data_IF_808607884308
#
_entry.id   IF_808607884308
#
_cell.length_a   1.000
_cell.length_b   1.000
_cell.length_c   1.000
_cell.angle_alpha   90.00
_cell.angle_beta   90.00
_cell.angle_gamma   90.00
#
_symmetry.space_group_name_H-M   'P 1'
#
loop_
_entity.id
_entity.type
_entity.pdbx_description
1 polymer ?
#
# COMPACT_ATOMS: atom_id res chain seq x y z
N UNK A 1 -71.13 -77.96 63.46
CA UNK A 1 -70.99 -78.70 61.99
C UNK A 1 -71.44 -78.01 61.48
N UNK A 2 -71.06 -76.15 60.78
CA UNK A 2 -69.80 -75.59 61.04
C UNK A 2 -69.01 -76.21 59.20
N UNK A 3 -70.02 -74.63 58.76
CA UNK A 3 -69.54 -74.56 57.34
C UNK A 3 -69.39 -72.96 57.67
N UNK A 4 -69.07 -72.33 58.45
CA UNK A 4 -68.45 -70.78 58.50
C UNK A 4 -67.14 -70.73 58.57
N UNK A 5 -66.30 -71.77 59.11
CA UNK A 5 -65.19 -71.64 59.56
C UNK A 5 -64.47 -71.77 58.00
N UNK A 6 -64.62 -72.35 57.20
CA UNK A 6 -64.09 -72.38 55.80
C UNK A 6 -63.93 -71.87 54.65
N UNK A 7 -64.92 -70.55 54.72
CA UNK A 7 -64.72 -69.23 53.64
C UNK A 7 -64.09 -68.15 54.52
N UNK A 8 -63.84 -68.15 55.53
CA UNK A 8 -62.85 -67.28 56.76
C UNK A 8 -61.69 -67.31 56.34
N UNK A 9 -61.23 -69.04 56.69
CA UNK A 9 -59.37 -69.12 56.06
C UNK A 9 -59.27 -69.26 54.79
N UNK A 10 -60.03 -69.33 53.72
CA UNK A 10 -59.69 -69.17 52.18
C UNK A 10 -59.76 -67.58 52.03
N UNK A 11 -60.68 -66.92 52.47
CA UNK A 11 -60.73 -65.54 52.53
C UNK A 11 -59.72 -64.85 52.74
N UNK A 12 -59.23 -64.96 54.02
CA UNK A 12 -57.87 -64.74 54.68
C UNK A 12 -56.74 -64.49 53.94
N UNK A 13 -56.58 -66.11 53.60
CA UNK A 13 -55.49 -66.81 52.85
C UNK A 13 -55.13 -66.26 51.38
N UNK A 14 -56.53 -65.80 50.76
CA UNK A 14 -56.52 -64.77 49.10
C UNK A 14 -56.09 -63.25 49.46
N UNK A 15 -56.24 -62.81 50.84
CA UNK A 15 -56.43 -61.84 50.87
C UNK A 15 -55.02 -61.23 50.64
N UNK A 16 -54.17 -62.23 51.78
CA UNK A 16 -52.64 -62.18 52.18
C UNK A 16 -51.97 -62.18 51.23
N UNK A 17 -52.45 -63.43 50.12
CA UNK A 17 -51.32 -63.68 48.59
C UNK A 17 -52.08 -62.68 48.18
N UNK A 18 -52.58 -61.89 47.71
CA UNK A 18 -53.03 -60.55 46.79
C UNK A 18 -52.06 -59.81 47.36
N UNK A 19 -51.95 -59.43 49.04
CA UNK A 19 -51.62 -58.48 49.68
C UNK A 19 -49.76 -58.45 49.03
N UNK A 20 -49.46 -60.03 49.00
CA UNK A 20 -47.96 -60.23 49.03
C UNK A 20 -47.56 -60.22 47.40
N UNK A 21 -48.31 -60.69 46.37
CA UNK A 21 -48.56 -60.15 44.64
C UNK A 21 -48.26 -58.60 44.74
N UNK A 22 -49.40 -57.86 45.27
CA UNK A 22 -48.88 -56.24 45.09
C UNK A 22 -47.93 -55.87 45.43
N UNK A 23 -47.38 -56.30 46.69
CA UNK A 23 -46.27 -55.88 46.89
C UNK A 23 -44.96 -56.12 46.00
N UNK A 24 -45.10 -57.60 46.05
CA UNK A 24 -44.23 -58.09 44.89
C UNK A 24 -44.10 -57.20 43.90
N UNK A 25 -45.07 -57.01 43.31
CA UNK A 25 -45.19 -56.13 42.12
C UNK A 25 -44.62 -55.20 42.09
N UNK A 26 -44.82 -54.37 42.96
CA UNK A 26 -44.40 -52.90 43.46
C UNK A 26 -43.14 -52.87 43.26
N UNK A 27 -42.09 -53.67 44.18
CA UNK A 27 -40.98 -53.69 44.19
C UNK A 27 -40.42 -53.84 42.80
N UNK A 28 -40.56 -54.72 41.90
CA UNK A 28 -40.39 -55.27 40.56
C UNK A 28 -40.51 -54.17 39.63
N UNK A 29 -41.75 -53.39 39.77
CA UNK A 29 -42.29 -52.06 38.97
C UNK A 29 -41.04 -51.25 39.66
N UNK A 30 -40.67 -51.06 40.69
CA UNK A 30 -39.92 -49.62 41.26
C UNK A 30 -38.26 -50.04 40.50
N UNK A 31 -37.87 -51.47 40.42
CA UNK A 31 -36.67 -51.55 40.10
C UNK A 31 -36.68 -51.72 38.66
N UNK A 32 -37.38 -52.01 37.57
CA UNK A 32 -37.56 -51.66 36.34
C UNK A 32 -37.91 -50.56 36.30
N UNK A 33 -38.51 -49.44 36.75
CA UNK A 33 -38.54 -47.74 36.10
C UNK A 33 -37.54 -47.36 36.41
N UNK A 34 -36.71 -47.84 37.77
CA UNK A 34 -35.13 -47.00 38.34
C UNK A 34 -34.14 -47.30 37.18
N UNK A 35 -34.03 -48.79 36.92
CA UNK A 35 -33.34 -49.40 35.41
C UNK A 35 -33.52 -48.61 33.85
N UNK A 36 -34.71 -48.38 33.82
CA UNK A 36 -34.97 -47.84 32.74
C UNK A 36 -35.04 -46.05 32.67
N UNK A 37 -34.89 -45.59 34.23
CA UNK A 37 -34.68 -43.96 34.00
C UNK A 37 -32.79 -43.69 33.97
N UNK A 38 -32.76 -44.76 34.54
CA UNK A 38 -30.86 -44.99 34.60
C UNK A 38 -30.23 -44.72 33.42
N UNK A 39 -30.86 -46.03 32.59
CA UNK A 39 -30.35 -46.13 30.99
C UNK A 39 -30.34 -44.37 30.11
N UNK A 40 -32.09 -44.09 30.28
CA UNK A 40 -32.56 -43.10 29.51
C UNK A 40 -31.18 -41.74 30.50
N UNK A 41 -30.93 -41.84 31.75
CA UNK A 41 -30.27 -40.66 31.81
C UNK A 41 -28.75 -41.28 31.12
N UNK A 42 -28.48 -42.07 31.04
CA UNK A 42 -27.00 -42.05 30.55
C UNK A 42 -27.29 -41.98 29.32
N UNK A 43 -28.05 -42.16 28.58
CA UNK A 43 -28.58 -42.16 26.85
C UNK A 43 -28.45 -40.60 26.82
N UNK A 44 -29.05 -39.64 27.28
CA UNK A 44 -29.21 -38.09 27.52
C UNK A 44 -28.08 -37.33 27.40
N UNK A 45 -27.20 -38.33 28.70
CA UNK A 45 -26.06 -37.67 29.38
C UNK A 45 -24.72 -38.00 27.95
N UNK A 46 -25.13 -39.12 27.31
CA UNK A 46 -23.90 -39.45 26.36
C UNK A 46 -24.07 -38.16 25.41
N UNK A 47 -25.76 -38.33 24.80
CA UNK A 47 -25.91 -37.56 23.76
C UNK A 47 -25.81 -36.13 23.83
N UNK A 48 -26.24 -35.66 25.04
CA UNK A 48 -25.64 -34.30 25.31
C UNK A 48 -24.24 -33.98 25.10
N UNK A 49 -23.44 -34.99 26.14
CA UNK A 49 -21.32 -34.83 25.54
C UNK A 49 -21.54 -34.88 24.56
N UNK A 50 -22.05 -35.81 23.29
CA UNK A 50 -21.77 -35.89 22.22
C UNK A 50 -22.21 -34.24 21.27
N UNK A 51 -22.96 -33.65 21.68
CA UNK A 51 -23.35 -32.74 20.81
C UNK A 51 -22.17 -31.81 21.32
N UNK A 52 -22.12 -31.46 22.81
CA UNK A 52 -20.91 -30.27 23.74
C UNK A 52 -19.65 -30.71 22.48
N UNK A 53 -19.08 -31.67 22.67
CA UNK A 53 -17.48 -32.00 21.59
C UNK A 53 -18.01 -31.35 20.59
N UNK A 54 -18.98 -32.43 19.52
CA UNK A 54 -19.22 -31.75 18.15
C UNK A 54 -19.26 -30.16 18.28
N UNK A 55 -20.14 -29.64 18.72
CA UNK A 55 -20.02 -28.02 18.77
C UNK A 55 -18.47 -27.69 18.66
N UNK A 56 -18.12 -28.10 19.75
CA UNK A 56 -16.51 -27.76 20.28
C UNK A 56 -15.70 -27.79 19.30
N UNK A 57 -15.56 -28.88 18.73
CA UNK A 57 -14.78 -29.42 17.25
C UNK A 57 -14.89 -28.24 16.35
N UNK A 58 -16.31 -27.82 15.62
CA UNK A 58 -16.54 -26.94 14.95
C UNK A 58 -16.14 -25.73 15.49
N UNK A 59 -16.09 -25.34 16.62
CA UNK A 59 -16.10 -23.83 16.72
C UNK A 59 -14.40 -24.17 16.80
N UNK A 60 -13.67 -24.80 17.04
CA UNK A 60 -12.29 -24.84 17.39
C UNK A 60 -11.35 -24.79 15.72
N UNK A 61 -12.11 -25.66 14.82
CA UNK A 61 -12.02 -25.56 13.27
C UNK A 61 -12.12 -24.09 12.76
N UNK A 62 -13.23 -23.89 13.13
CA UNK A 62 -13.26 -22.26 12.80
C UNK A 62 -12.81 -21.25 13.01
N UNK A 63 -12.30 -21.04 14.66
CA UNK A 63 -11.03 -20.16 15.15
C UNK A 63 -10.11 -20.71 14.24
N UNK A 64 -9.68 -21.79 13.92
CA UNK A 64 -8.18 -21.86 13.60
C UNK A 64 -8.22 -21.25 11.86
N UNK A 65 -9.18 -21.68 11.48
CA UNK A 65 -9.41 -21.66 10.03
C UNK A 65 -9.26 -19.91 9.81
N UNK A 66 -10.25 -19.22 10.55
CA UNK A 66 -10.14 -17.36 10.65
C UNK A 66 -8.71 -17.05 11.06
N UNK A 67 -8.22 -17.82 12.24
CA UNK A 67 -6.61 -17.71 12.40
C UNK A 67 -5.89 -17.25 11.44
N UNK A 68 -5.65 -18.60 10.57
CA UNK A 68 -4.79 -18.75 9.63
C UNK A 68 -5.17 -17.73 8.45
N UNK A 69 -6.57 -17.47 8.37
CA UNK A 69 -6.57 -16.58 7.06
C UNK A 69 -6.26 -14.84 7.18
N UNK A 70 -6.35 -14.60 8.70
CA UNK A 70 -6.04 -13.60 9.13
C UNK A 70 -4.39 -13.53 8.86
N UNK A 71 -3.51 -14.52 9.51
CA UNK A 71 -2.03 -14.53 9.31
C UNK A 71 -1.80 -14.18 8.28
N UNK A 72 -2.51 -15.03 7.24
CA UNK A 72 -2.13 -15.23 6.03
C UNK A 72 -2.05 -13.68 5.33
N UNK A 73 -3.52 -13.00 5.68
CA UNK A 73 -3.39 -11.52 5.22
C UNK A 73 -2.46 -10.41 5.48
N UNK A 74 -1.94 -10.56 6.74
CA UNK A 74 -1.33 -10.08 7.82
C UNK A 74 0.27 -10.50 6.89
N UNK A 75 0.64 -11.70 6.55
CA UNK A 75 1.90 -12.00 6.33
C UNK A 75 2.18 -10.94 4.59
N UNK A 76 1.06 -11.32 4.15
CA UNK A 76 1.28 -10.60 2.71
C UNK A 76 1.43 -8.75 2.99
N UNK A 77 0.36 -8.20 3.91
CA UNK A 77 0.29 -6.83 4.04
C UNK A 77 1.96 -6.72 4.38
N UNK A 78 2.61 -7.43 5.49
CA UNK A 78 3.66 -7.34 5.42
C UNK A 78 4.81 -6.90 4.79
N UNK A 79 4.61 -8.46 4.08
CA UNK A 79 5.79 -8.17 2.61
C UNK A 79 5.33 -7.10 1.44
N UNK A 80 3.94 -6.65 1.73
CA UNK A 80 4.08 -5.74 0.45
C UNK A 80 4.47 -4.49 0.90
N UNK A 81 4.06 -4.12 2.35
CA UNK A 81 4.67 -2.90 3.00
C UNK A 81 6.69 -2.91 3.15
N UNK A 82 6.88 -3.78 2.89
CA UNK A 82 8.47 -4.16 2.97
C UNK A 82 8.96 -4.11 1.34
N UNK A 83 8.45 -4.46 0.14
CA UNK A 83 8.51 -4.14 -0.80
C UNK A 83 8.33 -2.16 -0.81
N UNK A 84 7.24 -2.07 -0.71
CA UNK A 84 6.93 -0.65 -0.58
C UNK A 84 8.49 0.09 0.04
N UNK A 85 8.89 -0.13 1.16
CA UNK A 85 10.04 0.60 1.79
C UNK A 85 11.11 0.70 1.06
N UNK A 86 11.61 -0.38 0.71
CA UNK A 86 12.65 -0.88 -1.10
C UNK A 86 12.61 0.24 -1.98
N UNK A 87 10.93 0.04 -2.78
CA UNK A 87 11.00 0.50 -3.56
C UNK A 87 11.13 2.21 -4.43
N UNK A 88 10.07 3.05 -2.79
CA UNK A 88 10.01 4.41 -2.14
C UNK A 88 11.13 5.61 -2.66
N UNK A 89 12.04 5.11 -2.13
CA UNK A 89 13.48 5.60 -2.26
C UNK A 89 14.00 5.65 -3.98
N UNK A 90 13.58 4.84 -4.55
CA UNK A 90 14.16 5.09 -6.13
C UNK A 90 12.81 5.59 -6.80
N UNK A 91 11.65 5.78 -6.57
CA UNK A 91 11.18 6.39 -6.67
C UNK A 91 10.90 8.05 -6.28
N UNK A 92 11.28 7.98 -4.97
CA UNK A 92 11.57 9.53 -4.49
C UNK A 92 12.94 10.24 -5.53
N UNK A 93 13.88 9.31 -5.59
CA UNK A 93 15.42 10.10 -6.15
C UNK A 93 15.03 10.46 -7.61
N UNK A 94 14.07 9.28 -8.35
CA UNK A 94 14.16 10.00 -9.63
C UNK A 94 12.83 10.88 -9.67
N UNK A 95 12.52 11.25 -8.40
CA UNK A 95 11.07 12.38 -8.94
C UNK A 95 12.05 14.08 -8.69
N UNK A 96 13.08 14.04 -7.51
CA UNK A 96 13.82 14.62 -7.47
C UNK A 96 14.74 15.32 -8.18
N UNK A 97 15.13 14.05 -9.05
CA UNK A 97 16.18 14.42 -9.96
C UNK A 97 15.44 14.97 -11.73
N UNK A 98 14.04 14.24 -11.91
CA UNK A 98 13.00 14.69 -12.68
C UNK A 98 12.59 16.02 -12.02
N UNK A 99 12.29 16.93 -11.19
CA UNK A 99 12.41 18.37 -10.34
C UNK A 99 13.14 19.22 -10.64
N UNK A 100 14.43 19.15 -10.28
CA UNK A 100 14.99 19.75 -10.36
C UNK A 100 16.04 19.63 -11.78
N UNK A 101 15.54 19.21 -12.58
CA UNK A 101 16.18 18.91 -14.21
C UNK A 101 15.24 19.37 -14.66
N UNK A 102 13.89 19.79 -14.77
CA UNK A 102 13.02 20.77 -15.11
C UNK A 102 12.70 21.94 -14.37
N UNK A 103 12.65 22.19 -13.60
CA UNK A 103 13.05 23.40 -12.73
C UNK A 103 13.97 24.16 -13.14
N UNK A 104 15.64 23.61 -13.38
CA UNK A 104 16.84 23.98 -14.01
C UNK A 104 16.38 24.82 -15.69
N UNK A 105 15.56 23.59 -16.14
CA UNK A 105 15.09 23.91 -17.62
C UNK A 105 14.54 25.14 -18.06
N UNK A 106 13.10 24.93 -16.55
CA UNK A 106 12.09 26.25 -17.45
C UNK A 106 12.66 27.54 -16.32
N UNK A 107 13.56 27.65 -15.47
CA UNK A 107 14.06 29.12 -15.00
C UNK A 107 13.79 30.49 -15.92
N UNK A 108 13.13 31.08 -15.54
CA UNK A 108 13.46 32.24 -15.93
C UNK A 108 14.65 33.19 -16.09
N UNK A 109 15.63 32.55 -14.61
CA UNK A 109 16.51 33.70 -14.27
C UNK A 109 17.23 32.31 -14.86
N UNK A 110 18.33 32.66 -15.95
CA UNK A 110 19.09 31.66 -16.53
C UNK A 110 20.40 32.29 -16.64
N UNK A 111 21.43 32.23 -15.79
CA UNK A 111 22.83 32.54 -15.91
C UNK A 111 23.26 32.42 -17.09
N UNK A 112 23.68 32.91 -17.88
CA UNK A 112 24.66 32.61 -19.73
C UNK A 112 25.92 32.94 -19.13
N UNK A 113 27.02 32.08 -19.65
CA UNK A 113 28.59 32.87 -20.09
C UNK A 113 28.05 33.75 -21.34
N UNK A 114 28.53 35.09 -20.71
CA UNK A 114 28.90 36.03 -22.23
C UNK A 114 30.17 35.70 -22.24
N UNK A 115 30.01 34.74 -23.63
CA UNK A 115 31.32 34.69 -24.53
C UNK A 115 31.31 35.95 -25.30
N UNK A 116 31.42 36.79 -25.80
CA UNK A 116 31.54 38.31 -26.36
C UNK A 116 32.52 39.29 -25.37
N UNK A 117 32.10 38.86 -24.34
CA UNK A 117 33.58 39.59 -22.93
C UNK A 117 34.93 38.87 -23.41
N UNK A 118 35.40 37.85 -23.83
CA UNK A 118 36.12 37.15 -23.47
C UNK A 118 37.30 37.22 -25.06
N UNK A 119 38.04 37.80 -24.71
CA UNK A 119 39.41 37.58 -25.21
C UNK A 119 39.72 36.12 -26.01
N UNK A 120 40.05 36.31 -26.87
CA UNK A 120 40.57 34.87 -28.22
C UNK A 120 41.51 33.78 -27.40
N UNK A 121 42.33 34.17 -26.47
CA UNK A 121 43.06 33.39 -25.98
C UNK A 121 42.02 32.72 -24.74
N UNK A 122 41.43 33.29 -23.75
CA UNK A 122 40.21 33.30 -22.62
C UNK A 122 39.36 31.82 -23.73
N UNK A 123 38.67 32.13 -24.70
CA UNK A 123 37.88 31.56 -25.37
C UNK A 123 37.97 30.39 -26.05
N UNK A 124 39.43 30.47 -25.93
CA UNK A 124 40.04 28.78 -26.67
C UNK A 124 40.43 28.00 -25.25
N UNK A 125 40.84 28.58 -24.21
CA UNK A 125 40.48 28.40 -22.67
C UNK A 125 39.57 27.41 -21.84
N UNK A 126 38.39 28.44 -22.33
CA UNK A 126 36.93 27.91 -22.23
C UNK A 126 36.23 27.01 -23.05
N UNK A 127 36.75 27.06 -24.54
CA UNK A 127 36.26 25.52 -25.58
C UNK A 127 37.36 24.61 -25.01
N UNK A 128 38.23 24.42 -24.33
CA UNK A 128 39.21 23.10 -23.74
C UNK A 128 38.71 22.59 -23.07
N UNK A 129 38.26 23.51 -21.83
CA UNK A 129 37.46 22.93 -20.94
C UNK A 129 35.77 22.64 -20.55
N UNK A 130 35.42 23.03 -21.54
CA UNK A 130 33.92 22.46 -21.34
C UNK A 130 33.12 21.10 -22.35
N UNK A 131 32.10 20.99 -22.13
CA UNK A 131 31.85 19.40 -21.97
C UNK A 131 31.13 19.51 -23.51
N UNK A 132 31.51 20.31 -24.41
CA UNK A 132 31.13 20.62 -25.91
C UNK A 132 31.37 19.55 -26.58
N UNK A 133 31.11 19.25 -27.53
CA UNK A 133 31.61 18.00 -28.62
C UNK A 133 32.59 19.04 -29.97
N UNK A 134 33.33 18.19 -30.00
CA UNK A 134 33.85 18.87 -31.18
C UNK A 134 33.22 19.79 -32.54
N UNK A 135 33.08 19.03 -33.11
CA UNK A 135 32.35 20.07 -33.88
C UNK A 135 31.19 21.25 -33.59
N UNK A 136 30.71 21.17 -32.41
CA UNK A 136 30.00 22.41 -31.70
C UNK A 136 31.00 23.15 -31.40
N UNK A 137 32.43 23.06 -30.84
CA UNK A 137 33.22 24.15 -30.80
C UNK A 137 33.54 24.82 -31.91
N UNK A 138 33.79 24.10 -33.24
CA UNK A 138 33.98 24.18 -34.31
C UNK A 138 33.17 25.63 -34.84
N UNK A 139 31.42 25.34 -34.40
CA UNK A 139 30.27 26.22 -35.19
C UNK A 139 30.73 27.63 -33.90
N UNK A 140 31.05 27.25 -32.83
CA UNK A 140 31.52 28.27 -31.89
C UNK A 140 32.82 29.34 -32.35
N UNK A 141 33.53 28.66 -33.01
CA UNK A 141 35.18 29.30 -33.66
C UNK A 141 34.41 30.03 -34.86
N UNK A 142 33.81 29.03 -35.56
CA UNK A 142 33.55 30.42 -36.82
C UNK A 142 32.44 31.38 -36.77
N UNK A 143 31.58 31.26 -35.44
CA UNK A 143 30.88 32.74 -35.33
C UNK A 143 31.60 34.05 -34.87
N UNK A 144 30.80 35.31 -34.82
CA UNK A 144 31.59 36.47 -34.22
C UNK A 144 31.32 36.32 -33.07
N UNK A 145 32.02 36.71 -32.37
CA UNK A 145 31.86 37.63 -30.69
C UNK A 145 30.87 37.63 -30.29
N UNK A 146 29.85 38.25 -30.77
CA UNK A 146 28.04 38.66 -30.39
C UNK A 146 27.46 37.47 -30.78
N UNK A 147 27.15 36.31 -31.93
CA UNK A 147 27.01 35.39 -32.10
C UNK A 147 26.96 34.26 -30.97
N UNK A 148 28.55 34.42 -30.81
CA UNK A 148 29.06 32.90 -29.90
C UNK A 148 28.17 32.94 -28.30
N UNK A 149 27.99 34.32 -27.70
CA UNK A 149 27.45 34.18 -26.79
C UNK A 149 25.87 33.31 -26.77
N UNK A 150 24.85 34.06 -28.33
CA UNK A 150 23.60 33.56 -28.75
C UNK A 150 23.51 31.97 -28.55
N UNK A 151 24.22 31.63 -29.73
CA UNK A 151 24.42 30.51 -29.89
C UNK A 151 25.11 29.01 -28.55
N UNK A 152 25.93 29.30 -27.56
CA UNK A 152 26.65 28.98 -26.82
C UNK A 152 25.15 28.88 -25.64
N UNK A 153 24.24 29.93 -25.68
CA UNK A 153 22.93 29.96 -24.71
C UNK A 153 22.11 29.46 -25.16
N UNK A 154 21.77 28.54 -26.82
CA UNK A 154 20.83 27.64 -27.46
C UNK A 154 21.36 26.73 -26.97
N UNK A 155 22.63 26.20 -27.44
CA UNK A 155 23.10 24.96 -26.92
C UNK A 155 22.62 24.42 -25.27
N UNK A 156 23.37 25.08 -24.46
CA UNK A 156 23.29 25.02 -23.18
C UNK A 156 21.95 25.08 -23.20
N UNK A 157 20.61 25.43 -23.46
CA UNK A 157 19.29 24.92 -23.72
C UNK A 157 19.04 23.96 -24.23
N UNK A 158 19.50 23.37 -25.37
CA UNK A 158 19.28 21.57 -25.48
C UNK A 158 20.13 20.78 -25.12
N UNK A 159 21.04 21.21 -23.81
CA UNK A 159 21.62 20.23 -23.25
C UNK A 159 20.93 20.12 -22.08
N UNK A 160 20.46 21.48 -21.46
CA UNK A 160 19.18 21.31 -20.21
C UNK A 160 17.78 20.42 -20.53
N UNK A 161 17.05 20.67 -22.04
CA UNK A 161 16.04 19.88 -22.09
C UNK A 161 16.36 18.58 -22.63
N UNK A 162 17.62 17.86 -22.59
CA UNK A 162 17.99 16.11 -23.09
C UNK A 162 18.21 16.01 -21.54
N UNK A 163 18.48 16.96 -20.80
CA UNK A 163 19.02 16.48 -19.37
C UNK A 163 17.62 15.75 -18.56
N UNK A 164 16.88 17.07 -18.95
CA UNK A 164 15.43 17.01 -18.67
C UNK A 164 14.40 15.61 -18.55
N UNK A 165 14.82 15.58 -20.00
CA UNK A 165 13.74 14.39 -20.59
C UNK A 165 14.33 13.20 -20.19
N UNK A 166 15.89 12.66 -20.02
CA UNK A 166 16.34 11.69 -19.03
C UNK A 166 15.57 11.65 -17.90
N UNK A 167 15.83 12.31 -17.18
CA UNK A 167 15.64 12.23 -15.49
C UNK A 167 13.67 11.79 -15.86
N UNK A 168 12.84 12.68 -16.48
CA UNK A 168 11.94 12.03 -16.54
C UNK A 168 11.21 10.79 -17.16
N UNK A 169 12.41 10.37 -17.66
CA UNK A 169 12.13 9.16 -18.41
C UNK A 169 12.18 7.98 -16.75
N UNK A 170 13.51 8.36 -16.61
CA UNK A 170 13.85 7.79 -15.36
C UNK A 170 13.11 7.89 -14.38
N UNK A 171 12.24 8.67 -13.92
CA UNK A 171 10.68 8.69 -13.14
C UNK A 171 10.04 7.92 -13.38
N UNK A 172 9.48 8.19 -15.10
CA UNK A 172 8.79 7.26 -15.48
C UNK A 172 9.13 5.70 -15.72
N UNK A 173 10.34 5.09 -15.35
CA UNK A 173 10.54 4.20 -15.18
C UNK A 173 10.26 3.36 -14.19
N UNK A 174 10.71 4.34 -13.05
CA UNK A 174 10.88 3.65 -11.35
C UNK A 174 9.18 4.23 -10.99
N UNK A 175 8.32 4.94 -11.52
CA UNK A 175 7.07 4.65 -11.17
C UNK A 175 6.46 3.42 -11.73
N UNK A 176 6.87 3.63 -13.25
CA UNK A 176 6.19 2.02 -13.99
C UNK A 176 6.27 0.82 -13.15
N UNK A 177 7.79 0.69 -12.52
CA UNK A 177 8.29 -0.49 -12.35
C UNK A 177 8.02 -0.60 -10.25
N UNK A 178 7.29 0.45 -9.73
CA UNK A 178 7.33 0.41 -8.27
C UNK A 178 5.74 1.07 -8.00
N UNK A 179 5.14 1.42 -9.05
CA UNK A 179 3.53 1.56 -8.37
C UNK A 179 2.84 0.53 -7.86
N UNK A 180 2.61 -0.19 -8.10
CA UNK A 180 2.06 -1.35 -7.82
C UNK A 180 2.19 -1.89 -6.29
N UNK A 181 3.30 -1.30 -5.75
CA UNK A 181 3.64 -1.88 -4.41
C UNK A 181 3.43 -0.93 -3.85
N UNK A 182 3.28 0.52 -3.97
CA UNK A 182 2.62 1.20 -3.45
C UNK A 182 1.12 1.93 -2.72
N UNK A 183 1.14 2.06 -1.91
CA UNK A 183 -0.19 1.95 -0.84
C UNK A 183 -1.31 3.03 -1.68
N UNK A 184 -2.31 3.21 -1.93
CA UNK A 184 -3.44 3.39 -3.15
C UNK A 184 -2.85 5.39 -2.54
N UNK A 185 -2.75 6.04 -1.48
CA UNK A 185 -2.77 7.10 -1.13
C UNK A 185 -1.37 7.93 -1.63
N UNK A 186 -0.40 6.97 -1.39
CA UNK A 186 0.82 7.32 -2.19
C UNK A 186 1.34 7.29 -3.13
N UNK A 187 0.74 6.22 -3.84
CA UNK A 187 0.14 6.38 -5.14
C UNK A 187 -0.41 7.55 -6.33
N UNK A 188 -1.13 7.91 -5.31
CA UNK A 188 -2.07 8.84 -5.87
C UNK A 188 -1.14 10.34 -5.84
N UNK A 189 -0.45 10.15 -4.72
CA UNK A 189 0.14 11.29 -4.31
C UNK A 189 1.84 11.61 -5.37
N UNK A 190 2.32 10.67 -5.21
CA UNK A 190 3.24 10.65 -6.09
C UNK A 190 3.02 10.89 -7.71
N UNK A 191 1.75 10.48 -8.51
CA UNK A 191 1.36 10.76 -9.58
C UNK A 191 0.72 12.16 -10.17
N UNK A 192 0.06 12.79 -8.82
CA UNK A 192 -0.41 14.17 -9.16
C UNK A 192 0.62 15.26 -8.93
N UNK A 193 1.87 14.90 -8.30
CA UNK A 193 3.13 15.22 -8.57
C UNK A 193 3.62 15.35 -9.63
N UNK A 194 3.66 14.29 -10.48
CA UNK A 194 4.42 13.70 -11.46
C UNK A 194 3.69 14.05 -12.85
N UNK A 195 2.38 14.16 -12.81
CA UNK A 195 1.31 14.64 -13.79
C UNK A 195 1.85 16.24 -14.30
N UNK A 196 1.99 16.94 -13.02
CA UNK A 196 1.84 18.51 -13.20
C UNK A 196 3.75 18.67 -13.70
N UNK A 197 4.64 18.17 -13.00
CA UNK A 197 6.13 18.12 -13.75
C UNK A 197 6.25 17.57 -15.10
N UNK A 198 5.20 16.11 -15.77
CA UNK A 198 5.04 15.90 -16.88
C UNK A 198 4.51 16.96 -17.86
N UNK A 199 3.17 17.38 -17.57
CA UNK A 199 2.70 18.34 -18.17
C UNK A 199 3.79 19.67 -18.39
N UNK A 200 4.32 20.30 -17.43
CA UNK A 200 5.14 21.71 -17.91
C UNK A 200 6.45 21.08 -18.37
N UNK A 201 7.23 19.87 -18.82
CA UNK A 201 8.00 19.21 -19.41
C UNK A 201 7.55 19.49 -21.12
N UNK A 202 6.21 18.67 -21.41
CA UNK A 202 6.03 18.01 -22.38
C UNK A 202 5.84 19.79 -23.04
N UNK A 203 4.68 20.54 -22.43
CA UNK A 203 4.35 21.76 -22.61
C UNK A 203 5.92 22.61 -23.47
N UNK A 204 7.33 22.96 -22.53
CA UNK A 204 8.56 23.62 -23.06
C UNK A 204 9.11 22.79 -23.77
N UNK A 205 9.21 21.26 -23.75
CA UNK A 205 9.93 21.00 -25.06
C UNK A 205 9.07 21.08 -26.42
N UNK A 206 7.61 20.99 -26.13
CA UNK A 206 7.00 20.98 -27.55
C UNK A 206 6.91 22.86 -28.00
N UNK A 207 7.34 23.47 -26.92
CA UNK A 207 7.54 25.13 -27.64
C UNK A 207 8.45 25.11 -28.33
N UNK A 208 10.05 24.21 -27.69
CA UNK A 208 10.79 24.28 -27.96
C UNK A 208 11.27 23.95 -29.40
N UNK A 209 10.78 22.38 -29.95
CA UNK A 209 10.88 22.13 -30.84
C UNK A 209 10.33 22.27 -32.09
N UNK A 210 8.94 22.67 -32.00
CA UNK A 210 8.07 23.38 -32.90
C UNK A 210 7.68 24.43 -33.05
N UNK A 211 8.62 25.23 -32.14
CA UNK A 211 8.42 26.88 -32.31
C UNK A 211 6.63 27.34 -32.18
N UNK A 212 6.04 26.36 -31.75
CA UNK A 212 4.75 26.78 -31.59
C UNK A 212 4.20 28.35 -31.05
N UNK A 213 3.95 29.50 -31.36
CA UNK A 213 4.05 30.35 -31.24
C UNK A 213 3.72 31.17 -29.99
N UNK A 214 4.78 32.07 -29.01
CA UNK A 214 4.65 32.33 -28.17
C UNK A 214 3.03 33.25 -27.38
N UNK A 215 2.53 33.16 -28.67
CA UNK A 215 1.34 34.47 -28.61
C UNK A 215 0.60 34.30 -27.79
N UNK A 216 0.05 33.03 -26.97
CA UNK A 216 -0.92 32.16 -26.70
C UNK A 216 -0.59 31.67 -24.73
N UNK A 217 0.42 32.36 -24.58
CA UNK A 217 0.47 32.07 -23.28
C UNK A 217 -0.46 32.23 -21.83
N UNK A 218 -1.48 31.81 -22.17
CA UNK A 218 -2.44 32.15 -20.69
C UNK A 218 -2.23 31.93 -19.56
N UNK A 219 -3.07 32.19 -18.35
CA UNK A 219 -2.93 31.74 -17.21
C UNK A 219 -2.83 30.35 -16.95
N UNK A 220 -3.21 29.58 -17.95
CA UNK A 220 -3.58 28.38 -18.26
C UNK A 220 -1.82 27.32 -18.62
N UNK A 221 -1.15 28.29 -18.71
CA UNK A 221 0.76 27.11 -19.35
C UNK A 221 1.29 26.55 -17.76
N UNK A 222 0.97 25.21 -18.01
CA UNK A 222 1.67 24.49 -17.31
C UNK A 222 3.03 24.95 -17.23
N UNK A 223 3.73 25.84 -17.68
CA UNK A 223 5.24 25.97 -17.46
C UNK A 223 4.89 26.83 -16.23
N UNK A 224 4.06 27.87 -16.60
CA UNK A 224 4.01 28.75 -15.55
C UNK A 224 3.67 28.71 -14.40
N UNK A 225 2.69 27.26 -14.31
CA UNK A 225 1.97 26.58 -12.75
C UNK A 225 3.13 26.06 -11.97
N UNK A 226 3.72 25.11 -13.11
CA UNK A 226 4.64 24.66 -12.69
C UNK A 226 5.80 25.44 -11.75
N UNK A 227 6.30 26.54 -12.45
CA UNK A 227 7.38 27.41 -11.82
C UNK A 227 7.26 28.17 -10.72
N UNK A 228 5.22 28.33 -10.47
CA UNK A 228 4.82 28.76 -9.43
C UNK A 228 4.75 28.27 -8.04
N UNK A 229 4.42 26.73 -8.60
CA UNK A 229 3.91 26.20 -7.52
C UNK A 229 4.84 24.40 -7.28
N UNK A 230 5.89 24.51 -8.21
CA UNK A 230 5.96 22.71 -8.81
C UNK A 230 7.21 22.88 -7.61
N UNK A 231 8.01 23.38 -6.43
CA UNK A 231 8.77 23.39 -5.29
C UNK A 231 8.00 23.43 -4.05
N UNK A 232 6.70 24.18 -4.22
CA UNK A 232 6.18 23.69 -2.70
C UNK A 232 5.19 22.26 -2.98
N UNK A 233 4.97 21.82 -4.09
CA UNK A 233 4.23 20.54 -4.53
C UNK A 233 5.12 19.80 -3.85
N UNK A 234 6.78 19.51 -4.68
CA UNK A 234 7.87 18.65 -4.26
C UNK A 234 8.01 18.64 -2.59
N UNK A 235 7.84 19.66 -1.98
CA UNK A 235 8.22 19.73 -0.57
C UNK A 235 6.82 19.20 0.46
N UNK A 236 5.44 19.53 -0.19
CA UNK A 236 4.26 18.77 -0.51
C UNK A 236 4.06 17.41 0.17
N UNK A 237 5.02 16.73 -1.26
CA UNK A 237 5.26 15.04 -1.06
C UNK A 237 6.22 14.60 -0.10
N UNK A 238 7.40 15.49 -0.27
CA UNK A 238 8.67 15.32 1.19
C UNK A 238 8.04 15.13 1.79
N UNK A 239 7.10 15.85 2.21
CA UNK A 239 6.34 16.51 3.96
C UNK A 239 5.66 14.98 3.81
N UNK A 240 4.78 14.34 3.15
CA UNK A 240 4.03 13.36 3.22
C UNK A 240 4.81 12.20 3.46
N UNK A 241 6.02 11.68 2.78
CA UNK A 241 6.93 10.53 3.23
C UNK A 241 7.53 10.47 4.07
N UNK A 242 8.00 11.83 4.65
CA UNK A 242 8.38 11.93 5.85
C UNK A 242 7.67 11.33 7.07
N UNK A 243 6.26 12.48 6.97
CA UNK A 243 5.67 11.68 8.00
C UNK A 243 5.04 10.68 8.36
N UNK A 244 5.14 9.91 7.10
CA UNK A 244 4.20 8.57 6.23
C UNK A 244 5.46 7.72 7.21
N UNK A 245 6.36 7.44 6.58
CA UNK A 245 7.93 6.77 6.79
C UNK A 245 8.77 6.72 7.58
N UNK A 246 8.67 7.83 8.19
CA UNK A 246 9.96 8.55 9.54
C UNK A 246 9.47 8.95 10.57
N UNK A 247 8.03 8.61 10.68
CA UNK A 247 7.57 9.27 12.25
C UNK A 247 8.26 8.75 13.30
N UNK A 248 8.52 10.41 14.45
CA UNK A 248 9.00 10.14 15.30
C UNK A 248 8.75 9.04 15.75
N UNK A 249 9.59 8.05 16.33
CA UNK A 249 9.62 7.09 17.59
C UNK A 249 9.33 8.36 18.71
N UNK A 250 7.71 8.76 19.16
CA UNK A 250 7.60 9.08 20.09
C UNK A 250 7.73 8.17 21.21
N UNK A 251 9.00 8.28 21.61
CA UNK A 251 9.73 7.76 22.87
C UNK A 251 8.53 8.06 23.78
N UNK A 252 8.12 7.11 23.87
CA UNK A 252 6.84 6.53 24.73
C UNK A 252 7.59 7.14 26.76
N UNK A 253 7.23 8.15 27.13
CA UNK A 253 7.97 8.42 28.73
C UNK A 253 7.48 7.48 29.13
N UNK A 254 6.62 6.67 29.24
CA UNK A 254 5.95 6.28 29.89
C UNK A 254 6.52 4.36 30.03
N UNK A 255 7.23 4.12 29.30
CA UNK A 255 7.88 2.40 29.03
C UNK A 255 9.39 2.66 29.86
#
# INVERSE_FOLDING_TARGET
MDLTHWVGTVGISAATAAAVAWAGAKVVAGKWLDAQFTTRLESVKLEGQKQLEATRQEHTSFIERVRFERSTLLDRSVKLNQREFEIIPAIWNAATEAHYAVMRMISRWQEGTNLHQLSEARFEAFLVDSTLRDFEKDELRAKSPYERTSYFGELQGWQRLHAANQAVVALNRASAEGTIFLQPETHERFEAFADKLRSAFQHFRNDKVFEIGRDEKGEDDPVQQYRANGESEYQALATYLRDRYWTKIDADPSR
#
